data_IF_593443487455
#
_entry.id   IF_593443487455
#
_cell.length_a   1.000
_cell.length_b   1.000
_cell.length_c   1.000
_cell.angle_alpha   90.00
_cell.angle_beta   90.00
_cell.angle_gamma   90.00
#
_symmetry.space_group_name_H-M   'P 1'
#
loop_
_entity.id
_entity.type
_entity.pdbx_description
1 polymer ?
#
# COMPACT_ATOMS: atom_id res chain seq x y z
N UNK A 1 8.28 6.08 8.23
CA UNK A 1 7.74 6.75 9.34
C UNK A 1 6.08 6.17 9.54
N UNK A 2 5.17 6.54 8.79
CA UNK A 2 3.77 6.25 8.84
C UNK A 2 3.35 4.73 9.08
N UNK A 3 4.06 4.09 8.59
CA UNK A 3 4.06 2.43 8.81
C UNK A 3 4.07 1.83 10.11
N UNK A 4 5.08 2.02 10.53
CA UNK A 4 5.76 1.93 12.17
C UNK A 4 4.63 2.62 12.67
N UNK A 5 4.26 3.48 12.74
CA UNK A 5 3.12 4.56 13.51
C UNK A 5 1.84 3.22 13.51
N UNK A 6 1.01 2.94 12.34
CA UNK A 6 -0.02 2.26 12.00
C UNK A 6 0.53 1.20 12.80
N UNK A 7 1.40 0.41 12.48
CA UNK A 7 1.81 -1.01 12.92
C UNK A 7 1.69 -1.06 15.08
N UNK A 8 2.43 0.19 15.05
CA UNK A 8 2.42 0.40 16.59
C UNK A 8 1.13 0.13 17.33
N UNK A 9 -0.15 0.98 16.28
CA UNK A 9 -1.39 1.48 16.53
C UNK A 9 -2.33 -0.07 16.91
N UNK A 10 -2.05 -0.90 15.82
CA UNK A 10 -2.48 -2.40 15.68
C UNK A 10 -2.02 -2.99 16.75
N UNK A 11 -0.90 -3.25 16.88
CA UNK A 11 -0.39 -3.96 18.17
C UNK A 11 -0.63 -3.01 19.64
N UNK A 12 -1.22 -1.99 20.11
CA UNK A 12 -1.53 -1.73 21.01
C UNK A 12 -2.62 -2.27 20.52
N UNK A 13 -3.66 -2.13 19.91
CA UNK A 13 -5.05 -2.97 19.96
C UNK A 13 -4.88 -4.52 20.25
N UNK A 14 -3.62 -5.24 19.96
CA UNK A 14 -3.17 -6.85 20.41
C UNK A 14 -2.75 -6.62 21.87
N UNK A 15 -2.68 -5.48 22.46
CA UNK A 15 -1.94 -5.70 23.94
C UNK A 15 -0.47 -5.88 23.83
N UNK A 16 0.04 -5.16 22.88
CA UNK A 16 1.70 -5.24 22.61
C UNK A 16 2.39 -4.13 22.18
N UNK A 17 3.40 -4.36 22.62
CA UNK A 17 4.64 -3.26 21.23
C UNK A 17 5.68 -4.07 20.90
N UNK A 18 5.09 -4.59 19.61
CA UNK A 18 6.26 -5.05 18.87
C UNK A 18 7.26 -5.35 18.19
N UNK A 19 7.76 -3.74 18.45
CA UNK A 19 8.44 -2.61 17.39
C UNK A 19 10.08 -2.60 17.84
N UNK A 20 10.31 -2.88 18.90
CA UNK A 20 12.26 -2.89 18.69
C UNK A 20 12.48 -4.16 17.86
N UNK A 21 12.99 -3.63 16.90
CA UNK A 21 13.71 -4.04 15.70
C UNK A 21 13.15 -4.19 14.29
N UNK A 22 11.97 -3.94 14.29
CA UNK A 22 11.22 -3.69 13.37
C UNK A 22 11.56 -2.74 12.15
N UNK A 23 12.90 -1.68 12.27
CA UNK A 23 13.17 -0.70 11.78
C UNK A 23 13.22 -1.66 9.87
N UNK A 24 14.46 -2.41 10.46
CA UNK A 24 15.34 -2.99 9.33
C UNK A 24 13.99 -3.72 8.15
N UNK A 25 13.00 -4.38 9.06
CA UNK A 25 11.82 -5.12 7.97
C UNK A 25 11.01 -4.24 7.38
N UNK A 26 10.55 -2.90 7.87
CA UNK A 26 9.86 -1.91 7.24
C UNK A 26 10.89 -1.55 6.06
N UNK A 27 12.07 -1.42 6.16
CA UNK A 27 12.54 -0.31 5.14
C UNK A 27 13.30 -1.57 4.25
N UNK A 28 13.30 -3.04 4.15
CA UNK A 28 13.38 -3.82 3.73
C UNK A 28 12.15 -4.87 2.39
N UNK A 29 10.82 -4.11 3.25
CA UNK A 29 9.42 -4.12 2.74
C UNK A 29 9.48 -2.81 1.52
N UNK A 30 10.02 -2.17 2.02
CA UNK A 30 10.14 -0.51 0.96
C UNK A 30 10.62 -0.46 -0.21
N UNK A 31 11.74 -1.19 0.18
CA UNK A 31 12.63 -1.89 -0.75
C UNK A 31 12.67 -2.86 -1.76
N UNK A 32 11.52 -3.54 -1.43
CA UNK A 32 10.83 -4.58 -1.99
C UNK A 32 10.38 -4.21 -3.24
N UNK A 33 10.89 -5.06 -4.16
CA UNK A 33 10.48 -5.19 -5.59
C UNK A 33 8.81 -5.53 -5.37
N UNK A 34 7.67 -4.80 -6.42
CA UNK A 34 6.41 -5.01 -6.48
C UNK A 34 6.01 -4.68 -8.02
N UNK A 35 5.30 -5.37 -8.55
CA UNK A 35 5.15 -5.32 -10.18
C UNK A 35 6.27 -4.95 -11.04
N UNK A 36 7.51 -5.75 -10.73
CA UNK A 36 8.71 -5.40 -11.52
C UNK A 36 9.50 -4.16 -11.30
N UNK A 37 9.43 -3.26 -10.33
CA UNK A 37 9.79 -2.38 -10.09
C UNK A 37 10.07 -2.21 -8.20
N UNK A 38 11.43 -1.22 -7.93
CA UNK A 38 11.39 -0.77 -6.51
C UNK A 38 10.76 0.42 -6.11
N UNK A 39 10.10 0.86 -5.17
CA UNK A 39 9.57 2.16 -4.89
C UNK A 39 10.55 3.51 -5.83
N UNK A 40 12.16 3.26 -5.35
CA UNK A 40 12.70 3.93 -5.53
C UNK A 40 12.90 4.38 -7.28
N UNK A 41 13.10 3.26 -8.25
CA UNK A 41 12.58 2.94 -9.19
C UNK A 41 11.43 3.96 -9.98
N UNK A 42 10.69 3.45 -9.58
CA UNK A 42 8.67 4.43 -9.88
C UNK A 42 9.15 5.92 -9.62
N UNK A 43 9.36 6.23 -8.66
CA UNK A 43 9.73 7.67 -8.12
C UNK A 43 11.05 8.34 -9.01
N UNK A 44 12.21 7.86 -9.29
CA UNK A 44 13.19 8.40 -10.23
C UNK A 44 12.73 8.86 -11.74
N UNK A 45 12.04 7.39 -12.05
CA UNK A 45 11.26 7.47 -13.70
C UNK A 45 10.38 8.37 -13.96
N UNK A 46 9.41 8.76 -12.64
CA UNK A 46 8.56 9.67 -12.93
C UNK A 46 9.24 11.02 -12.92
N UNK A 47 10.07 11.36 -12.29
CA UNK A 47 11.10 12.69 -12.24
C UNK A 47 12.04 13.00 -13.44
N UNK A 48 12.24 11.77 -14.05
CA UNK A 48 13.70 11.91 -15.09
C UNK A 48 12.37 12.62 -16.68
N UNK A 49 11.31 11.40 -16.73
CA UNK A 49 9.76 11.84 -17.44
C UNK A 49 9.95 13.30 -17.38
N UNK A 50 9.29 13.60 -15.96
CA UNK A 50 8.78 15.15 -15.74
C UNK A 50 10.43 16.37 -16.12
N UNK A 51 11.87 15.93 -15.93
CA UNK A 51 12.56 16.95 -16.32
C UNK A 51 12.76 17.21 -18.16
N UNK A 52 12.64 15.88 -18.55
CA UNK A 52 12.47 15.79 -20.57
C UNK A 52 11.36 16.64 -20.80
N UNK A 53 10.23 16.58 -20.01
CA UNK A 53 9.13 17.39 -21.03
C UNK A 53 9.64 19.11 -20.64
N UNK A 54 9.99 19.71 -19.54
CA UNK A 54 10.46 20.53 -19.18
C UNK A 54 11.25 21.14 -20.07
N UNK A 55 12.45 20.77 -20.47
CA UNK A 55 13.31 20.83 -21.42
C UNK A 55 12.73 20.85 -22.64
N UNK A 56 12.14 19.87 -23.27
CA UNK A 56 11.38 20.55 -24.57
C UNK A 56 10.80 21.58 -24.22
N UNK A 57 9.95 22.12 -23.18
CA UNK A 57 8.96 23.26 -23.73
C UNK A 57 9.97 24.31 -23.50
N UNK A 58 11.44 24.37 -22.51
CA UNK A 58 12.31 25.44 -22.34
C UNK A 58 12.77 25.91 -24.13
N UNK A 59 13.17 24.82 -24.51
CA UNK A 59 13.54 24.59 -26.08
C UNK A 59 12.42 25.22 -27.12
N UNK A 60 11.40 24.97 -27.13
CA UNK A 60 10.05 25.24 -27.75
C UNK A 60 9.91 27.07 -27.46
N UNK A 61 9.79 27.60 -26.43
CA UNK A 61 10.00 28.56 -25.92
C UNK A 61 10.96 29.56 -26.67
N UNK A 62 12.28 28.89 -26.82
CA UNK A 62 13.20 29.84 -26.89
C UNK A 62 13.52 29.73 -28.47
N UNK A 63 13.62 28.37 -29.22
CA UNK A 63 13.87 28.23 -31.04
C UNK A 63 12.51 28.42 -31.60
N UNK A 64 11.35 28.27 -30.98
CA UNK A 64 9.93 28.68 -31.61
C UNK A 64 9.40 30.07 -31.46
N UNK A 65 10.00 30.70 -30.61
CA UNK A 65 9.53 32.14 -29.81
C UNK A 65 8.01 31.53 -28.93
N UNK A 66 7.41 30.67 -28.71
CA UNK A 66 6.23 29.98 -27.76
C UNK A 66 6.56 31.18 -26.63
N UNK A 67 4.68 31.55 -26.87
CA UNK A 67 4.96 32.48 -25.62
C UNK A 67 5.13 31.67 -24.23
N UNK A 68 6.12 32.28 -23.33
CA UNK A 68 6.02 31.77 -21.95
C UNK A 68 4.63 31.19 -21.32
N UNK A 69 4.44 31.92 -20.83
CA UNK A 69 2.49 31.53 -20.72
C UNK A 69 1.97 31.04 -20.68
N UNK A 70 1.94 30.11 -21.89
CA UNK A 70 0.96 29.03 -22.27
C UNK A 70 2.12 27.99 -22.41
N UNK A 71 3.54 27.98 -22.39
CA UNK A 71 4.24 26.95 -21.98
C UNK A 71 4.62 26.94 -20.34
N UNK A 72 3.93 27.35 -19.78
CA UNK A 72 4.16 27.62 -18.20
C UNK A 72 2.80 27.00 -18.02
N UNK A 73 1.90 27.23 -18.45
CA UNK A 73 0.42 26.53 -18.61
C UNK A 73 0.27 24.99 -18.96
N UNK A 74 1.05 24.56 -19.84
CA UNK A 74 1.35 22.95 -20.45
C UNK A 74 2.54 22.54 -19.14
N UNK A 75 3.39 23.42 -18.88
CA UNK A 75 3.75 22.79 -17.40
C UNK A 75 2.88 22.44 -16.23
N UNK A 76 2.32 23.42 -15.75
CA UNK A 76 1.43 23.30 -14.46
C UNK A 76 0.52 21.86 -14.84
N UNK A 77 -0.16 21.82 -15.80
CA UNK A 77 -0.72 20.58 -16.49
C UNK A 77 -0.09 19.56 -15.95
N UNK A 78 1.01 19.37 -16.52
CA UNK A 78 2.07 18.37 -16.66
C UNK A 78 2.43 17.93 -14.94
N UNK A 79 2.68 19.30 -14.44
CA UNK A 79 3.07 19.03 -12.83
C UNK A 79 1.72 18.17 -12.08
N UNK A 80 0.51 18.96 -12.12
CA UNK A 80 -0.55 18.69 -11.38
C UNK A 80 -0.23 17.10 -11.75
N UNK A 81 -0.59 16.22 -13.36
CA UNK A 81 -0.61 15.29 -13.87
C UNK A 81 0.71 14.50 -12.59
N UNK A 82 1.25 14.78 -12.83
CA UNK A 82 2.66 13.81 -12.14
C UNK A 82 2.43 14.23 -10.55
N UNK A 83 1.74 15.02 -9.72
CA UNK A 83 1.83 15.46 -8.52
C UNK A 83 0.27 13.74 -8.22
N UNK A 84 -0.82 13.88 -9.23
CA UNK A 84 -1.66 12.63 -9.21
C UNK A 84 -0.64 11.67 -8.84
N UNK A 85 -0.20 11.50 -10.15
CA UNK A 85 1.14 9.97 -10.37
C UNK A 85 2.02 9.59 -8.92
N UNK A 86 2.43 10.79 -7.90
CA UNK A 86 3.38 10.43 -7.35
C UNK A 86 2.01 10.01 -6.35
N UNK A 87 0.85 10.94 -5.62
CA UNK A 87 -0.18 10.29 -4.50
C UNK A 87 -0.03 8.95 -4.69
N UNK A 88 -0.60 9.16 -6.11
CA UNK A 88 -1.74 7.13 -6.35
C UNK A 88 -0.46 5.91 -5.73
N UNK A 89 0.71 6.63 -6.28
CA UNK A 89 1.98 5.49 -6.56
C UNK A 89 2.42 5.62 -4.40
N UNK A 90 2.06 6.90 -4.02
CA UNK A 90 2.32 6.93 -2.38
C UNK A 90 1.41 5.75 -1.79
N UNK A 91 0.14 6.36 -2.13
CA UNK A 91 -1.19 5.40 -1.71
C UNK A 91 -1.45 3.73 -2.23
N UNK A 92 -0.73 3.43 -2.75
CA UNK A 92 -0.68 2.02 -2.98
C UNK A 92 0.97 1.25 -2.12
N UNK A 93 1.84 1.77 -2.61
CA UNK A 93 2.88 2.14 -1.63
C UNK A 93 2.75 1.48 -0.58
N UNK A 94 2.29 2.15 0.34
CA UNK A 94 2.03 2.45 1.46
C UNK A 94 0.83 1.13 2.00
N UNK A 95 0.14 1.27 1.42
CA UNK A 95 -1.42 -0.24 1.38
C UNK A 95 -0.71 -1.11 1.38
N UNK A 96 0.58 -1.49 0.80
CA UNK A 96 0.97 -2.79 0.57
C UNK A 96 2.02 -3.00 1.44
N UNK A 97 3.31 -1.92 2.14
CA UNK A 97 3.73 -1.97 3.61
C UNK A 97 2.76 -2.32 4.38
N UNK A 98 1.49 -1.61 5.17
CA UNK A 98 0.81 -2.16 5.69
C UNK A 98 0.59 -3.22 5.71
N UNK A 99 -0.09 -3.70 4.65
CA UNK A 99 -0.41 -5.03 4.78
C UNK A 99 0.51 -6.18 5.29
N UNK A 100 2.06 -5.74 4.35
CA UNK A 100 2.83 -6.74 4.93
C UNK A 100 3.74 -6.97 6.22
N UNK A 101 3.27 -5.32 7.04
CA UNK A 101 3.35 -5.31 8.31
C UNK A 101 2.10 -6.12 9.29
N UNK A 102 1.38 -6.18 8.61
CA UNK A 102 -0.29 -7.45 8.86
C UNK A 102 0.18 -8.62 9.50
N UNK A 103 0.81 -8.89 7.81
CA UNK A 103 1.14 -10.24 7.63
C UNK A 103 1.85 -10.56 8.72
N UNK A 104 3.43 -10.08 8.94
CA UNK A 104 3.83 -10.16 10.55
C UNK A 104 3.11 -10.01 11.76
N UNK A 105 2.46 -9.56 11.90
CA UNK A 105 1.57 -9.31 13.18
C UNK A 105 0.33 -10.46 13.19
N UNK A 106 -0.25 -10.85 12.16
CA UNK A 106 -0.88 -12.10 12.36
C UNK A 106 -0.32 -13.28 12.74
N UNK A 107 0.72 -13.41 12.22
CA UNK A 107 1.75 -14.77 12.21
C UNK A 107 2.71 -14.72 13.67
N UNK A 108 2.55 -13.41 14.54
CA UNK A 108 3.17 -13.38 15.75
C UNK A 108 2.38 -14.10 17.07
N UNK A 109 0.70 -13.57 16.80
CA UNK A 109 0.14 -13.76 17.03
C UNK A 109 -0.95 -14.63 17.57
N UNK A 110 -0.11 -15.93 16.03
CA UNK A 110 -1.05 -17.16 16.23
C UNK A 110 -2.40 -17.14 15.46
N UNK A 111 -2.74 -16.06 14.63
CA UNK A 111 -3.48 -15.77 13.94
C UNK A 111 -3.53 -16.94 12.78
N UNK A 112 -4.17 -17.53 12.10
CA UNK A 112 -3.94 -18.25 10.81
C UNK A 112 -4.58 -18.15 9.91
N UNK A 113 -6.03 -17.62 9.87
CA UNK A 113 -6.59 -17.07 8.84
C UNK A 113 -6.96 -15.73 9.08
N UNK A 114 -7.75 -14.79 7.99
CA UNK A 114 -8.01 -13.14 7.82
C UNK A 114 -8.77 -13.10 6.31
N UNK A 115 -9.70 -12.27 7.18
CA UNK A 115 -10.71 -12.16 6.13
C UNK A 115 -10.57 -10.35 5.67
N UNK A 116 -10.66 -10.96 3.82
CA UNK A 116 -10.27 -9.61 3.15
C UNK A 116 -12.08 -8.84 3.16
N UNK A 117 -11.15 -7.35 3.60
CA UNK A 117 -12.33 -6.62 3.59
C UNK A 117 -12.47 -5.55 2.68
N UNK A 118 -13.48 -5.35 1.55
CA UNK A 118 -13.74 -4.32 0.72
C UNK A 118 -13.89 -2.94 1.07
N UNK A 119 -13.88 -2.26 0.22
CA UNK A 119 -14.12 -0.46 0.78
C UNK A 119 -15.54 -0.42 0.05
N UNK A 120 -16.59 0.30 0.72
CA UNK A 120 -17.77 0.05 0.23
C UNK A 120 -18.35 0.20 -1.18
N UNK A 121 -17.21 1.22 -1.59
CA UNK A 121 -17.62 1.20 -3.30
C UNK A 121 -16.23 0.56 -4.06
N UNK A 122 -16.18 -0.38 -3.37
CA UNK A 122 -14.73 -1.38 -4.25
C UNK A 122 -15.23 -1.75 -5.49
N UNK A 123 -13.93 -1.67 -6.46
CA UNK A 123 -13.87 -2.34 -7.88
C UNK A 123 -14.76 -3.68 -8.09
N UNK A 124 -14.56 -4.01 -9.68
CA UNK A 124 -15.43 -4.89 -9.47
C UNK A 124 -14.25 -6.15 -9.63
N UNK A 125 -13.21 -6.03 -9.36
CA UNK A 125 -11.83 -6.84 -9.31
C UNK A 125 -11.95 -6.99 -7.12
N UNK A 126 -11.85 -5.87 -6.50
CA UNK A 126 -11.87 -6.21 -4.81
C UNK A 126 -13.24 -6.53 -4.36
N UNK A 127 -14.97 -6.00 -4.59
CA UNK A 127 -15.69 -6.62 -4.43
C UNK A 127 -16.28 -7.84 -4.38
N UNK A 128 -15.60 -9.12 -4.83
CA UNK A 128 -16.28 -10.41 -4.96
C UNK A 128 -15.44 -10.77 -4.14
N UNK A 129 -14.11 -10.04 -3.35
CA UNK A 129 -13.20 -10.82 -2.07
C UNK A 129 -14.03 -10.70 -0.83
N UNK A 130 -14.44 -9.58 -0.98
CA UNK A 130 -15.43 -9.03 0.40
C UNK A 130 -15.74 -10.20 1.08
N UNK A 131 -15.65 -10.22 2.25
CA UNK A 131 -15.94 -11.07 3.45
C UNK A 131 -14.93 -12.79 3.19
N UNK A 132 -14.39 -12.89 2.37
CA UNK A 132 -13.77 -14.40 1.76
C UNK A 132 -12.52 -14.01 2.46
N UNK A 133 -12.75 -15.68 3.42
CA UNK A 133 -11.46 -16.11 4.31
C UNK A 133 -10.46 -16.84 3.59
N UNK A 134 -9.01 -16.20 3.85
CA UNK A 134 -8.01 -16.81 3.26
C UNK A 134 -6.98 -17.04 4.53
N UNK A 135 -5.87 -17.87 4.76
CA UNK A 135 -4.98 -18.37 5.28
C UNK A 135 -3.60 -17.27 5.01
N UNK A 136 -3.18 -16.91 6.48
CA UNK A 136 -2.21 -16.02 6.47
C UNK A 136 -1.00 -16.58 5.75
N UNK A 137 -0.60 -17.25 5.82
CA UNK A 137 0.64 -18.06 5.14
C UNK A 137 0.58 -17.66 3.54
N UNK A 138 -0.48 -17.58 2.79
CA UNK A 138 -1.36 -17.24 1.44
C UNK A 138 -1.09 -16.10 1.61
N UNK A 139 -1.06 -15.02 2.44
CA UNK A 139 -1.76 -13.63 2.18
C UNK A 139 -0.81 -13.16 1.19
N UNK A 140 -1.02 -12.74 0.22
CA UNK A 140 -0.36 -11.41 -0.90
C UNK A 140 -1.11 -10.92 -1.63
N UNK A 141 -0.10 -9.17 -1.61
CA UNK A 141 -0.92 -8.35 -2.31
C UNK A 141 -0.70 -8.30 -3.49
N UNK A 142 -2.08 -8.16 -3.98
CA UNK A 142 -1.97 -8.08 -5.47
C UNK A 142 -2.73 -9.20 -5.88
N UNK A 143 -3.11 -10.52 -5.20
CA UNK A 143 -3.89 -11.49 -5.49
C UNK A 143 -4.71 -12.26 -4.42
N UNK A 144 -5.22 -11.71 -2.88
CA UNK A 144 -5.69 -12.20 -2.27
C UNK A 144 -5.89 -10.83 -0.77
N UNK A 145 -4.55 -10.08 -1.07
CA UNK A 145 -5.04 -9.20 0.29
C UNK A 145 -4.45 -7.75 -0.72
N UNK A 146 -4.94 -6.73 0.03
CA UNK A 146 -4.55 -5.05 -0.41
C UNK A 146 -2.76 -4.80 -0.67
N UNK A 147 -2.73 -4.03 -1.50
CA UNK A 147 -3.54 -3.52 -2.90
C UNK A 147 -3.72 -4.46 -3.55
N UNK A 148 -5.11 -4.70 -3.97
CA UNK A 148 -5.30 -5.33 -5.71
C UNK A 148 -4.90 -4.42 -6.79
N UNK A 149 -4.95 -3.20 -6.97
CA UNK A 149 -4.43 -2.63 -7.92
C UNK A 149 -4.17 -1.41 -7.40
N UNK A 150 -3.49 -0.14 -8.29
CA UNK A 150 -3.34 1.06 -8.09
C UNK A 150 -4.50 1.83 -7.16
N UNK A 151 -4.00 2.65 -6.07
CA UNK A 151 -5.33 3.04 -5.08
C UNK A 151 -6.41 2.42 -4.88
N UNK A 152 -5.78 1.28 -4.97
CA UNK A 152 -6.62 0.42 -3.65
C UNK A 152 -6.67 0.58 -2.40
N UNK A 153 -8.02 0.69 -1.98
CA UNK A 153 -8.58 1.34 -0.51
C UNK A 153 -8.77 -0.24 0.62
N UNK A 154 -8.74 -1.21 0.11
CA UNK A 154 -9.24 -2.26 0.82
C UNK A 154 -8.32 -2.75 1.97
N UNK A 155 -8.64 -3.47 2.72
CA UNK A 155 -8.07 -4.38 4.04
C UNK A 155 -8.19 -5.13 4.05
N UNK A 156 -7.51 -6.04 5.17
CA UNK A 156 -7.36 -7.04 6.10
C UNK A 156 -7.68 -7.31 6.85
N UNK A 157 -8.67 -8.07 8.07
CA UNK A 157 -8.79 -8.33 9.36
C UNK A 157 -8.37 -9.64 9.99
N UNK A 158 -8.08 -9.95 10.87
CA UNK A 158 -7.72 -11.34 11.74
C UNK A 158 -9.18 -11.78 12.08
N UNK A 159 -9.27 -13.52 11.26
CA UNK A 159 -10.47 -13.85 11.37
C UNK A 159 -10.38 -14.72 12.33
N UNK A 160 -11.37 -14.77 13.12
CA UNK A 160 -11.13 -15.98 14.39
C UNK A 160 -12.12 -16.99 14.35
N UNK A 161 -12.56 -18.20 14.26
CA UNK A 161 -13.65 -18.84 14.26
C UNK A 161 -14.07 -18.84 15.74
N UNK A 162 -14.95 -17.96 15.90
CA UNK A 162 -15.81 -17.98 17.13
C UNK A 162 -16.52 -19.54 17.88
N UNK A 163 -16.52 -20.59 17.16
CA UNK A 163 -16.86 -21.87 17.61
C UNK A 163 -15.81 -22.40 18.08
N UNK A 164 -14.60 -22.45 17.60
CA UNK A 164 -13.16 -23.02 18.02
C UNK A 164 -13.00 -22.21 18.86
N UNK A 165 -12.93 -21.14 19.02
CA UNK A 165 -12.40 -20.33 20.51
C UNK A 165 -13.55 -20.75 21.50
N UNK A 166 -14.94 -20.94 21.42
CA UNK A 166 -15.89 -21.07 22.55
C UNK A 166 -15.65 -22.84 22.91
N UNK A 167 -14.89 -23.72 22.10
CA UNK A 167 -14.63 -24.93 22.53
C UNK A 167 -13.55 -24.96 23.21
N UNK A 168 -12.72 -24.04 22.75
CA UNK A 168 -11.23 -24.21 23.86
C UNK A 168 -11.14 -23.39 25.33
N UNK A 169 -11.97 -22.44 25.40
CA UNK A 169 -12.43 -22.15 26.31
C UNK A 169 -13.00 -23.39 27.68
N UNK A 170 -14.13 -24.10 26.51
CA UNK A 170 -14.83 -25.18 27.55
C UNK A 170 -13.98 -25.84 28.02
N UNK A 171 -12.89 -26.64 26.92
CA UNK A 171 -12.05 -27.14 27.29
C UNK A 171 -10.50 -26.80 28.36
N UNK A 172 -10.31 -25.58 28.53
CA UNK A 172 -9.76 -24.75 29.55
C UNK A 172 -10.66 -24.71 30.87
N UNK A 173 -11.89 -25.24 30.76
CA UNK A 173 -12.56 -25.22 32.11
C UNK A 173 -12.78 -23.64 32.60
N UNK A 174 -12.80 -22.43 31.03
CA UNK A 174 -13.41 -20.77 31.60
C UNK A 174 -14.54 -20.84 31.36
#
# INVERSE_FOLDING_TARGET
MKGIAEAKRQAGILGETIFDGYKNFVEAVVNGSFHSATFSERIWGNMEAFKAELDKLLVQTVTQGKNPRDMARKLRNLFDSRKYEAERLMRTESARVQTEIQKQSYKKYDIEDYEFIAEPNACPVCLPLNGKIFKVEDLSPGQNASPMHANCRCSTAPYVDRVKVEKSFKERGV
#
